data_IF_700650095488
#
_entry.id   IF_700650095488
#
_cell.length_a   1.000
_cell.length_b   1.000
_cell.length_c   1.000
_cell.angle_alpha   90.00
_cell.angle_beta   90.00
_cell.angle_gamma   90.00
#
_symmetry.space_group_name_H-M   'P 1'
#
loop_
_entity.id
_entity.type
_entity.pdbx_description
1 polymer ?
#
# COMPACT_ATOMS: atom_id res chain seq x y z
N UNK A 1 -15.22 -18.23 17.85
CA UNK A 1 -16.25 -17.11 17.32
C UNK A 1 -15.97 -18.12 15.41
N UNK A 2 -16.83 -17.39 15.17
CA UNK A 2 -16.45 -17.62 13.42
C UNK A 2 -15.74 -16.97 12.77
N UNK A 3 -14.69 -17.38 11.70
CA UNK A 3 -13.64 -17.24 11.17
C UNK A 3 -14.30 -16.43 10.05
N UNK A 4 -13.94 -15.35 9.76
CA UNK A 4 -14.05 -14.32 8.11
C UNK A 4 -13.66 -15.07 7.48
N UNK A 5 -14.37 -15.25 6.65
CA UNK A 5 -14.29 -16.44 5.18
C UNK A 5 -13.32 -15.31 4.24
N UNK A 6 -12.03 -13.89 4.56
CA UNK A 6 -11.81 -13.33 3.39
C UNK A 6 -11.59 -12.26 4.19
N UNK A 7 -10.66 -11.79 3.42
CA UNK A 7 -9.75 -10.45 4.17
C UNK A 7 -9.85 -9.65 2.61
N UNK A 8 -10.22 -8.75 2.55
CA UNK A 8 -9.82 -7.71 1.34
C UNK A 8 -8.00 -6.70 1.53
N UNK A 9 -7.61 -6.69 0.26
CA UNK A 9 -6.53 -6.44 0.24
C UNK A 9 -7.04 -4.63 -0.77
N UNK A 10 -6.41 -3.13 -0.27
CA UNK A 10 -6.33 -2.67 -1.24
C UNK A 10 -4.69 -1.37 -1.09
N UNK A 11 -5.01 -0.83 -2.33
CA UNK A 11 -3.73 0.34 -2.48
C UNK A 11 -4.30 1.63 -1.56
N UNK A 12 -3.17 2.59 -0.96
CA UNK A 12 -3.73 3.67 -1.02
C UNK A 12 -2.65 4.31 -1.27
N UNK A 13 -3.29 5.60 -2.15
CA UNK A 13 -2.35 6.59 -3.08
C UNK A 13 -2.72 8.15 -2.45
N UNK A 14 -2.58 7.96 -1.41
CA UNK A 14 -2.75 9.66 -0.48
C UNK A 14 -2.37 11.11 -1.80
N UNK A 15 -3.37 11.80 -2.68
CA UNK A 15 -2.83 13.03 -3.37
C UNK A 15 -3.47 14.10 -2.64
N UNK A 16 -3.20 15.52 -3.05
CA UNK A 16 -3.26 16.64 -3.15
C UNK A 16 -3.78 17.03 -4.02
N UNK A 17 -5.18 17.90 -4.00
CA UNK A 17 -5.52 18.36 -4.58
C UNK A 17 -5.33 19.93 -4.52
N UNK A 18 -4.57 20.69 -5.24
CA UNK A 18 -3.78 22.04 -5.09
C UNK A 18 -4.86 22.70 -6.01
N UNK A 19 -5.76 23.86 -5.20
CA UNK A 19 -6.27 24.53 -6.21
C UNK A 19 -6.13 26.01 -6.86
N UNK A 20 -6.25 26.35 -7.78
CA UNK A 20 -5.75 27.72 -8.01
C UNK A 20 -6.45 28.86 -7.23
N UNK A 21 -5.63 29.63 -6.96
CA UNK A 21 -6.17 31.07 -5.82
C UNK A 21 -6.71 32.19 -6.88
N UNK A 22 -8.27 32.40 -6.98
CA UNK A 22 -8.76 33.35 -7.45
C UNK A 22 -7.85 34.70 -7.59
N UNK A 23 -7.70 35.40 -8.52
CA UNK A 23 -6.90 36.43 -8.88
C UNK A 23 -4.86 36.82 -8.46
N UNK A 24 -4.99 35.38 -8.19
CA UNK A 24 -3.72 36.00 -7.89
C UNK A 24 -2.88 35.60 -9.40
N UNK A 25 -2.46 37.41 -9.55
CA UNK A 25 -1.90 37.71 -10.72
C UNK A 25 -0.05 36.78 -10.60
N UNK A 26 0.15 36.21 -11.64
CA UNK A 26 1.30 35.45 -11.71
C UNK A 26 2.50 36.70 -11.26
N UNK A 27 2.36 36.79 -10.22
CA UNK A 27 3.70 37.38 -9.98
C UNK A 27 5.29 36.99 -10.17
N UNK A 28 6.01 37.13 -11.14
CA UNK A 28 7.34 36.97 -11.76
C UNK A 28 7.79 35.85 -10.32
N UNK A 29 8.51 34.67 -10.38
CA UNK A 29 8.67 33.88 -9.23
C UNK A 29 7.60 32.96 -9.16
N UNK A 30 7.40 31.56 -9.54
CA UNK A 30 6.60 30.83 -8.93
C UNK A 30 5.96 30.73 -7.70
N UNK A 31 4.69 31.62 -7.17
CA UNK A 31 4.17 31.21 -6.05
C UNK A 31 2.74 30.65 -6.26
N UNK A 32 2.56 30.57 -7.36
CA UNK A 32 0.91 30.47 -7.70
C UNK A 32 0.59 28.69 -6.68
N UNK A 33 1.73 28.27 -6.18
CA UNK A 33 1.57 27.17 -5.86
C UNK A 33 2.56 26.91 -4.28
N UNK A 34 1.93 27.40 -3.14
CA UNK A 34 3.03 27.57 -1.94
C UNK A 34 2.99 26.20 -1.44
N UNK A 35 3.86 25.44 -1.21
CA UNK A 35 4.27 24.23 -0.51
C UNK A 35 3.99 25.15 1.03
N UNK A 36 3.51 24.65 2.01
CA UNK A 36 2.96 24.95 3.01
C UNK A 36 4.93 24.94 3.93
N UNK A 37 5.35 25.98 4.51
CA UNK A 37 6.49 25.26 5.08
C UNK A 37 6.34 25.07 6.82
N UNK A 38 4.99 24.88 7.60
CA UNK A 38 4.79 24.49 8.56
C UNK A 38 3.82 23.93 8.63
N UNK A 39 3.39 22.98 9.56
CA UNK A 39 1.99 22.34 9.78
C UNK A 39 0.94 23.18 10.18
N UNK A 40 1.22 24.35 10.86
CA UNK A 40 0.02 25.15 10.89
C UNK A 40 -0.25 25.96 9.55
N UNK A 41 0.38 26.09 8.71
CA UNK A 41 0.23 26.42 7.35
C UNK A 41 -0.42 25.84 6.49
N UNK A 42 -0.26 24.12 6.65
CA UNK A 42 -0.72 23.25 5.72
C UNK A 42 -1.73 22.75 6.96
N UNK A 43 -2.60 23.42 7.55
CA UNK A 43 -4.08 23.42 8.33
C UNK A 43 -4.88 24.67 7.88
N UNK A 44 -4.11 25.55 7.35
CA UNK A 44 -4.68 26.85 7.15
C UNK A 44 -4.44 27.40 5.98
N UNK A 45 -3.71 26.64 4.60
CA UNK A 45 -3.86 26.81 3.29
C UNK A 45 -4.14 25.57 2.47
N UNK A 46 -4.32 24.50 3.37
CA UNK A 46 -4.92 23.25 2.70
C UNK A 46 -6.54 23.22 2.94
N UNK A 47 -7.22 22.92 2.34
CA UNK A 47 -8.98 22.66 2.47
C UNK A 47 -9.52 24.09 1.91
N UNK A 48 -9.32 24.61 1.03
CA UNK A 48 -10.81 25.32 1.07
C UNK A 48 -11.75 24.89 0.37
N UNK A 49 -12.89 24.86 1.12
CA UNK A 49 -14.15 23.80 1.24
C UNK A 49 -14.88 23.27 0.02
N UNK A 50 -14.05 21.96 -0.05
CA UNK A 50 -13.93 21.51 -1.84
C UNK A 50 -15.22 20.40 -1.43
N UNK A 51 -15.90 20.17 -0.49
CA UNK A 51 -16.82 19.24 0.44
C UNK A 51 -17.99 19.19 -1.52
N UNK A 52 -18.24 20.83 -2.06
CA UNK A 52 -19.65 20.61 -3.18
C UNK A 52 -18.25 20.05 -4.41
N UNK A 53 -17.48 20.43 -4.56
CA UNK A 53 -16.54 19.58 -5.62
C UNK A 53 -16.08 18.05 -5.55
N UNK A 54 -16.04 17.78 -4.23
CA UNK A 54 -15.01 16.45 -3.57
C UNK A 54 -15.47 15.41 -4.55
N UNK A 55 -16.68 15.34 -4.56
CA UNK A 55 -17.59 13.47 -4.87
C UNK A 55 -17.40 13.80 -6.01
N UNK A 56 -17.45 14.81 -7.09
CA UNK A 56 -17.59 14.17 -8.40
C UNK A 56 -15.67 14.73 -8.80
N UNK A 57 -14.80 15.01 -8.53
CA UNK A 57 -13.58 14.89 -8.38
C UNK A 57 -13.31 13.37 -8.59
N UNK A 58 -13.69 13.16 -7.02
CA UNK A 58 -13.23 11.44 -7.00
C UNK A 58 -13.85 10.55 -7.86
N UNK A 59 -15.16 10.77 -7.71
CA UNK A 59 -16.21 10.00 -9.67
C UNK A 59 -14.94 10.12 -10.95
N UNK A 60 -14.80 11.24 -11.06
CA UNK A 60 -13.57 11.14 -11.99
C UNK A 60 -12.61 10.63 -12.25
N UNK A 61 -12.10 10.71 -11.43
CA UNK A 61 -10.41 9.96 -10.81
C UNK A 61 -10.56 8.18 -10.83
N UNK A 62 -11.78 7.92 -10.25
CA UNK A 62 -11.75 6.38 -10.58
C UNK A 62 -12.63 5.68 -11.72
N UNK A 63 -12.99 7.11 -12.33
CA UNK A 63 -13.43 6.47 -13.66
C UNK A 63 -12.25 6.16 -14.43
N UNK A 64 -11.61 7.34 -14.53
CA UNK A 64 -10.26 7.02 -15.44
C UNK A 64 -9.19 6.02 -14.49
N UNK A 65 -9.36 5.88 -13.76
CA UNK A 65 -8.68 4.70 -13.23
C UNK A 65 -9.02 3.21 -13.71
N UNK A 66 -10.08 3.18 -13.77
CA UNK A 66 -11.15 1.90 -13.65
C UNK A 66 -10.95 1.98 -15.28
N UNK A 67 -10.94 3.02 -16.16
CA UNK A 67 -10.87 2.79 -17.82
C UNK A 67 -9.90 2.25 -17.70
N UNK A 68 -8.69 2.29 -17.26
CA UNK A 68 -7.70 1.57 -17.38
C UNK A 68 -7.19 0.39 -16.81
N UNK A 69 -8.36 -0.13 -16.79
CA UNK A 69 -8.47 -1.70 -16.37
C UNK A 69 -8.38 -2.29 -14.80
N UNK A 70 -7.65 -0.97 -14.15
CA UNK A 70 -8.08 -1.20 -12.49
C UNK A 70 -8.62 -1.26 -11.81
N UNK A 71 -9.59 -1.99 -11.09
CA UNK A 71 -10.58 -2.09 -10.32
C UNK A 71 -10.13 -1.43 -9.17
N UNK A 72 -11.52 -0.51 -9.04
CA UNK A 72 -11.29 0.83 -8.02
C UNK A 72 -12.85 1.31 -7.43
N UNK A 73 -12.74 2.11 -5.90
CA UNK A 73 -13.58 2.27 -5.11
C UNK A 73 -13.47 3.54 -4.46
N UNK A 74 -14.49 3.98 -4.36
CA UNK A 74 -14.45 5.35 -3.05
C UNK A 74 -16.01 5.45 -2.83
N UNK A 75 -16.04 6.14 -1.58
CA UNK A 75 -17.42 6.06 -0.48
C UNK A 75 -17.96 7.24 -0.87
N UNK A 76 -19.31 6.30 -0.80
CA UNK A 76 -20.62 7.81 -0.93
C UNK A 76 -20.86 8.95 -0.11
N UNK A 77 -20.16 9.66 -0.52
CA UNK A 77 -20.19 11.16 0.95
C UNK A 77 -21.40 11.96 -0.07
N UNK A 78 -22.23 12.60 0.91
CA UNK A 78 -23.70 12.20 1.33
C UNK A 78 -24.52 12.48 0.20
N UNK A 79 -26.24 11.83 0.52
CA UNK A 79 -26.96 11.84 -0.51
C UNK A 79 -27.88 13.08 -0.87
N UNK A 80 -27.51 13.78 -2.20
CA UNK A 80 -28.13 14.86 -2.55
C UNK A 80 -29.13 14.22 -3.69
N UNK A 81 -30.27 14.22 -4.23
CA UNK A 81 -31.26 13.70 -4.56
C UNK A 81 -31.15 13.62 -6.08
N UNK A 82 -30.19 12.83 -7.03
CA UNK A 82 -29.68 12.42 -8.04
C UNK A 82 -29.64 10.93 -7.30
N UNK A 83 -30.79 10.64 -7.80
CA UNK A 83 -30.26 9.23 -7.97
C UNK A 83 -28.97 8.58 -8.81
N UNK A 84 -28.44 7.83 -8.29
CA UNK A 84 -27.26 7.54 -9.00
C UNK A 84 -27.71 6.95 -10.43
N UNK A 85 -27.37 7.79 -11.23
CA UNK A 85 -27.48 6.93 -12.46
C UNK A 85 -26.73 5.90 -12.31
N UNK A 86 -27.03 4.81 -12.93
CA UNK A 86 -26.77 3.71 -13.13
C UNK A 86 -25.26 3.88 -13.84
N UNK A 87 -24.33 4.62 -13.67
CA UNK A 87 -23.21 4.16 -14.38
C UNK A 87 -22.49 3.35 -14.84
N UNK A 88 -22.96 2.94 -16.25
CA UNK A 88 -22.64 1.82 -16.83
C UNK A 88 -20.77 0.98 -16.29
N UNK A 89 -21.13 0.04 -16.17
CA UNK A 89 -19.81 -1.12 -14.85
C UNK A 89 -19.64 -0.59 -13.80
N UNK A 90 -20.27 0.19 -13.37
CA UNK A 90 -20.12 0.47 -11.65
C UNK A 90 -21.13 -0.47 -11.16
N UNK A 91 -21.06 -0.86 -9.63
CA UNK A 91 -21.38 -1.30 -8.57
C UNK A 91 -21.43 -0.54 -7.45
N UNK A 92 -22.63 -0.21 -6.61
CA UNK A 92 -23.14 0.31 -5.12
C UNK A 92 -23.04 -1.05 -4.31
N UNK A 93 -22.16 -0.73 -3.47
CA UNK A 93 -21.89 -1.72 -2.10
C UNK A 93 -22.03 -1.72 -1.02
N UNK A 94 -22.50 -2.20 -0.16
CA UNK A 94 -22.47 -1.98 1.40
C UNK A 94 -21.28 -2.19 2.21
N UNK A 95 -20.65 -1.37 2.55
CA UNK A 95 -18.94 -1.54 3.27
C UNK A 95 -19.11 -2.09 4.41
N UNK A 96 -19.52 -1.92 5.66
CA UNK A 96 -20.16 -2.63 6.53
C UNK A 96 -21.15 -2.00 7.19
N UNK A 97 -22.00 -2.71 8.21
CA UNK A 97 -23.06 -2.65 8.69
C UNK A 97 -23.41 -0.58 9.33
N UNK A 98 -21.69 -0.76 9.45
CA UNK A 98 -21.41 0.39 10.02
C UNK A 98 -21.06 2.05 9.11
N UNK A 99 -20.07 1.64 8.00
CA UNK A 99 -19.14 2.36 7.47
C UNK A 99 -19.78 3.14 5.72
N UNK A 100 -21.39 2.75 6.22
CA UNK A 100 -22.06 3.03 4.52
C UNK A 100 -21.83 2.58 3.41
N UNK A 101 -21.86 3.07 2.06
CA UNK A 101 -22.28 2.56 1.11
C UNK A 101 -20.73 2.87 0.11
N UNK A 102 -20.23 2.14 -0.49
CA UNK A 102 -19.40 2.75 -1.78
C UNK A 102 -19.99 2.57 -3.06
N UNK A 103 -19.21 3.32 -4.19
CA UNK A 103 -19.32 2.74 -5.43
C UNK A 103 -18.21 2.38 -5.95
N UNK A 104 -17.83 1.30 -6.86
CA UNK A 104 -16.85 0.13 -7.17
C UNK A 104 -17.21 0.34 -8.64
N UNK A 105 -15.91 0.33 -9.28
CA UNK A 105 -15.76 -0.07 -11.11
C UNK A 105 -15.09 -1.32 -10.56
N UNK A 106 -15.85 -2.14 -11.21
CA UNK A 106 -14.49 -3.85 -12.16
C UNK A 106 -14.10 -4.01 -13.64
N UNK A 107 -13.44 -4.06 -13.89
CA UNK A 107 -12.92 -4.43 -15.16
C UNK A 107 -13.76 -5.68 -15.92
N UNK A 108 -13.67 -6.74 -15.00
CA UNK A 108 -14.10 -7.16 -15.27
C UNK A 108 -16.07 -7.35 -15.68
N UNK A 109 -16.35 -8.25 -16.75
CA UNK A 109 -17.87 -8.05 -16.99
C UNK A 109 -19.13 -8.79 -15.72
N UNK A 110 -18.98 -8.69 -14.68
CA UNK A 110 -19.94 -9.14 -13.10
C UNK A 110 -21.54 -9.74 -13.63
N UNK A 111 -21.49 -10.65 -14.03
CA UNK A 111 -23.03 -11.20 -14.82
C UNK A 111 -23.51 -11.61 -13.01
N UNK A 112 -24.58 -10.91 -12.57
CA UNK A 112 -25.64 -11.10 -11.43
C UNK A 112 -25.26 -10.23 -10.14
N UNK A 113 -25.83 -10.69 -8.94
CA UNK A 113 -25.41 -10.09 -7.46
C UNK A 113 -24.21 -10.26 -7.87
N UNK A 114 -23.25 -8.58 -7.45
CA UNK A 114 -21.99 -8.21 -7.58
C UNK A 114 -21.58 -8.27 -5.96
N UNK A 115 -20.35 -8.76 -5.10
CA UNK A 115 -20.07 -8.93 -4.18
C UNK A 115 -18.85 -8.21 -3.58
N UNK A 116 -18.22 -8.20 -2.46
CA UNK A 116 -17.12 -7.60 -2.37
C UNK A 116 -15.82 -8.40 -2.94
N UNK A 117 -16.10 -9.78 -3.15
CA UNK A 117 -15.10 -10.78 -3.75
C UNK A 117 -15.19 -10.39 -4.98
N UNK A 118 -15.51 -9.39 -5.63
CA UNK A 118 -15.46 -9.04 -7.23
C UNK A 118 -14.66 -7.82 -7.13
N UNK A 119 -14.40 -7.01 -6.81
CA UNK A 119 -13.80 -6.01 -6.41
C UNK A 119 -12.46 -5.67 -5.48
N UNK A 120 -12.22 -6.35 -4.92
CA UNK A 120 -10.73 -6.59 -3.80
C UNK A 120 -10.07 -7.56 -3.90
N UNK A 121 -8.79 -7.64 -3.53
CA UNK A 121 -8.44 -9.19 -3.38
C UNK A 121 -8.17 -9.71 -1.84
N UNK A 122 -9.39 -10.92 -2.36
CA UNK A 122 -9.51 -11.77 -0.86
C UNK A 122 -8.50 -12.47 -0.42
N UNK A 123 -7.88 -12.20 0.59
CA UNK A 123 -6.97 -13.16 1.17
C UNK A 123 -7.40 -13.86 2.81
N UNK A 124 -7.78 -14.78 2.91
CA UNK A 124 -8.49 -15.40 4.14
C UNK A 124 -7.79 -15.18 5.26
N UNK A 125 -8.19 -14.91 6.50
CA UNK A 125 -8.34 -14.53 7.55
C UNK A 125 -6.61 -15.40 8.28
N UNK A 126 -6.57 -16.66 8.20
CA UNK A 126 -5.72 -17.70 7.85
C UNK A 126 -4.20 -16.83 7.68
N UNK A 127 -3.80 -15.88 6.79
CA UNK A 127 -2.27 -15.71 6.16
C UNK A 127 -2.49 -14.15 6.63
N UNK A 128 -2.99 -13.01 7.31
CA UNK A 128 -2.23 -12.31 7.99
C UNK A 128 -0.64 -12.15 8.78
N UNK A 129 -0.82 -13.52 8.97
CA UNK A 129 0.24 -13.97 9.48
C UNK A 129 1.47 -14.32 8.36
N UNK A 130 0.85 -14.13 7.22
CA UNK A 130 2.26 -14.58 6.18
C UNK A 130 3.19 -13.63 5.59
N UNK A 131 2.96 -12.12 5.98
CA UNK A 131 3.12 -10.90 5.80
C UNK A 131 4.78 -10.99 5.99
N UNK A 132 4.83 -12.25 6.42
CA UNK A 132 6.62 -12.21 6.34
C UNK A 132 7.42 -12.13 5.09
N UNK A 133 6.74 -12.19 3.91
CA UNK A 133 7.30 -11.89 2.67
C UNK A 133 7.92 -10.64 2.43
N UNK A 134 6.35 -9.84 2.72
CA UNK A 134 6.44 -8.05 3.32
C UNK A 134 7.45 -7.80 3.71
N UNK A 135 7.62 -7.95 5.24
CA UNK A 135 8.96 -7.58 6.08
C UNK A 135 9.94 -8.22 5.51
N UNK A 136 10.51 -9.26 4.82
CA UNK A 136 11.60 -9.24 4.25
C UNK A 136 12.48 -8.25 2.88
N UNK A 137 10.84 -8.21 2.26
CA UNK A 137 11.03 -7.59 1.30
C UNK A 137 11.08 -5.97 0.99
N UNK A 138 11.02 -5.72 2.34
CA UNK A 138 10.53 -4.01 2.50
C UNK A 138 11.84 -3.14 1.82
N UNK A 139 13.34 -3.35 2.51
CA UNK A 139 14.54 -2.98 1.95
C UNK A 139 14.91 -3.27 0.59
N UNK A 140 14.34 -4.34 0.19
CA UNK A 140 15.04 -5.02 -0.97
C UNK A 140 14.20 -4.73 -2.16
N UNK A 141 13.27 -4.72 -1.92
CA UNK A 141 11.65 -4.98 -3.09
C UNK A 141 11.13 -3.77 -3.51
N UNK A 142 10.41 -3.60 -2.05
CA UNK A 142 9.09 -2.30 -1.94
C UNK A 142 9.82 -1.06 -1.92
N UNK A 143 10.42 -0.51 -1.08
CA UNK A 143 11.36 0.76 -0.94
C UNK A 143 11.81 1.11 -2.41
N UNK A 144 12.78 0.06 -3.05
CA UNK A 144 13.23 0.16 -3.93
C UNK A 144 12.42 0.74 -5.32
N UNK A 145 11.45 0.50 -5.18
CA UNK A 145 10.13 0.47 -6.46
C UNK A 145 9.84 2.02 -6.03
N UNK A 146 10.02 2.41 -4.95
CA UNK A 146 9.47 3.82 -4.70
C UNK A 146 10.30 5.05 -4.75
N UNK A 147 9.56 6.21 -4.44
CA UNK A 147 10.55 7.78 -4.66
C UNK A 147 11.58 7.38 -3.05
N UNK A 148 12.50 7.96 -3.83
CA UNK A 148 13.71 7.36 -2.64
C UNK A 148 13.38 8.33 -1.18
N UNK A 149 12.57 9.10 -1.15
CA UNK A 149 11.80 10.01 0.03
C UNK A 149 10.92 9.27 0.86
N UNK A 150 10.26 8.17 0.05
CA UNK A 150 9.39 7.43 0.89
C UNK A 150 9.91 6.54 1.87
N UNK A 151 10.89 6.09 1.73
CA UNK A 151 11.92 5.08 2.61
C UNK A 151 12.06 5.87 4.05
N UNK A 152 12.14 7.30 4.23
CA UNK A 152 12.47 8.08 5.16
C UNK A 152 11.07 9.17 5.78
N UNK A 153 10.19 8.33 4.99
CA UNK A 153 8.54 9.47 5.24
C UNK A 153 8.30 8.92 6.53
N UNK A 154 7.78 9.65 7.55
CA UNK A 154 7.12 9.60 8.65
C UNK A 154 5.51 8.86 8.31
N UNK A 155 5.26 9.26 7.10
CA UNK A 155 3.84 9.07 6.79
C UNK A 155 4.11 7.38 6.09
N UNK A 156 5.23 6.89 6.00
CA UNK A 156 5.10 5.78 5.02
C UNK A 156 6.13 5.01 6.07
N UNK A 157 6.19 4.84 7.48
CA UNK A 157 7.44 4.32 8.24
C UNK A 157 7.57 2.79 8.01
N UNK A 158 8.85 1.76 8.24
CA UNK A 158 8.89 1.22 7.92
C UNK A 158 8.25 -0.36 9.03
N UNK A 159 7.62 -1.44 8.45
CA UNK A 159 7.17 -2.22 9.44
C UNK A 159 8.19 -2.92 10.20
N UNK A 160 9.10 -3.15 9.39
CA UNK A 160 10.59 -4.05 9.94
C UNK A 160 11.12 -3.47 10.91
N UNK A 161 11.30 -1.71 10.73
CA UNK A 161 12.03 -1.09 12.15
C UNK A 161 10.85 -0.28 12.83
N UNK A 162 9.95 0.02 12.86
CA UNK A 162 9.22 1.23 13.42
C UNK A 162 7.87 0.73 14.16
N UNK A 163 6.78 -0.88 13.69
CA UNK A 163 5.99 -1.29 14.23
C UNK A 163 6.08 -1.93 15.36
N UNK A 164 5.33 -1.96 16.33
CA UNK A 164 5.34 -3.07 17.37
C UNK A 164 5.51 -4.32 17.61
N UNK A 165 5.00 -4.94 16.09
CA UNK A 165 5.83 -6.56 15.70
C UNK A 165 7.26 -6.14 15.51
N UNK A 166 8.02 -5.21 15.36
CA UNK A 166 9.39 -4.48 14.94
C UNK A 166 10.15 -4.78 16.59
N UNK A 167 9.51 -3.92 17.41
CA UNK A 167 10.00 -3.13 18.41
C UNK A 167 9.37 -3.85 19.66
N UNK A 168 8.76 -4.33 20.00
CA UNK A 168 8.33 -5.06 21.19
C UNK A 168 8.96 -6.12 21.32
N UNK A 169 9.31 -6.28 22.90
CA UNK A 169 10.12 -7.99 23.22
C UNK A 169 9.09 -9.02 23.68
N UNK A 170 9.61 -10.01 23.94
CA UNK A 170 9.20 -11.16 23.99
C UNK A 170 8.89 -12.16 22.60
N UNK A 171 8.91 -13.60 22.54
CA UNK A 171 9.14 -14.64 21.98
C UNK A 171 7.50 -15.16 21.73
N UNK A 172 6.36 -14.51 21.72
CA UNK A 172 4.86 -15.23 21.69
C UNK A 172 5.16 -16.94 21.38
N UNK A 173 4.88 -17.89 22.07
CA UNK A 173 4.61 -19.39 21.05
C UNK A 173 3.12 -19.13 20.21
N UNK A 174 3.80 -19.88 19.20
CA UNK A 174 3.39 -19.98 17.87
C UNK A 174 2.93 -21.90 17.70
N UNK A 175 2.14 -21.97 17.33
CA UNK A 175 1.68 -23.07 17.22
C UNK A 175 1.05 -23.46 15.48
N UNK A 176 1.07 -25.11 15.00
CA UNK A 176 0.99 -25.46 13.57
C UNK A 176 1.23 -24.86 12.78
N UNK A 177 0.84 -24.35 11.58
CA UNK A 177 1.54 -23.50 10.33
C UNK A 177 2.87 -22.52 10.65
N UNK A 178 2.33 -21.96 11.48
CA UNK A 178 3.78 -20.76 12.10
C UNK A 178 4.46 -21.49 12.76
N UNK A 179 4.47 -22.45 13.70
CA UNK A 179 5.87 -22.98 14.17
C UNK A 179 6.77 -23.69 13.23
N UNK A 180 6.13 -24.31 11.96
CA UNK A 180 7.11 -24.66 11.45
C UNK A 180 7.76 -24.06 10.37
N UNK A 181 6.83 -23.24 10.27
CA UNK A 181 7.58 -21.99 9.79
C UNK A 181 8.66 -20.82 10.03
N UNK A 182 8.28 -20.64 11.26
CA UNK A 182 9.87 -20.36 12.55
C UNK A 182 10.65 -21.18 12.52
N UNK A 183 10.34 -22.36 12.66
CA UNK A 183 11.50 -23.34 13.00
C UNK A 183 12.04 -23.32 12.01
N UNK A 184 11.57 -23.71 10.36
CA UNK A 184 12.58 -23.42 8.85
C UNK A 184 13.12 -22.72 8.75
N UNK A 185 12.84 -21.43 8.90
CA UNK A 185 13.66 -19.74 8.88
C UNK A 185 14.22 -20.15 9.90
N UNK A 186 14.44 -20.49 10.81
CA UNK A 186 15.55 -20.87 12.17
C UNK A 186 16.81 -21.47 11.35
N UNK A 187 16.52 -22.47 10.77
CA UNK A 187 17.19 -23.40 10.54
C UNK A 187 18.01 -23.11 9.51
N UNK A 188 17.53 -22.10 8.38
CA UNK A 188 18.46 -21.44 7.54
C UNK A 188 18.86 -20.49 8.22
N UNK A 189 18.68 -19.50 9.29
CA UNK A 189 19.05 -18.35 9.08
C UNK A 189 20.54 -19.37 10.30
N UNK A 190 20.67 -20.17 10.69
CA UNK A 190 21.62 -20.69 11.48
C UNK A 190 22.96 -21.64 10.32
N UNK A 191 22.47 -21.84 9.24
CA UNK A 191 23.08 -22.30 7.86
C UNK A 191 23.74 -20.89 7.51
N UNK A 192 23.30 -19.74 7.96
CA UNK A 192 23.55 -18.70 7.12
C UNK A 192 24.48 -17.81 8.82
N UNK A 193 24.46 -18.39 9.44
CA UNK A 193 24.81 -17.28 10.78
C UNK A 193 25.96 -16.88 10.44
N UNK A 194 27.14 -16.87 9.54
CA UNK A 194 27.84 -16.20 9.00
C UNK A 194 28.10 -15.02 8.13
N UNK A 195 26.84 -14.86 7.95
CA UNK A 195 26.56 -13.67 6.97
C UNK A 195 26.06 -12.55 7.92
N UNK A 196 26.60 -11.56 7.99
CA UNK A 196 26.71 -9.97 9.01
C UNK A 196 24.67 -9.56 8.70
N UNK A 197 24.03 -9.79 7.86
CA UNK A 197 22.83 -9.47 7.83
C UNK A 197 21.90 -10.20 8.71
N UNK A 198 22.26 -11.54 9.02
CA UNK A 198 21.71 -12.22 9.44
C UNK A 198 20.72 -11.79 11.45
N UNK A 199 19.57 -11.47 11.24
CA UNK A 199 19.04 -11.12 12.59
C UNK A 199 18.22 -11.71 12.87
N UNK A 200 18.95 -12.01 14.57
CA UNK A 200 17.52 -13.04 15.25
C UNK A 200 16.62 -12.28 15.73
N UNK A 201 16.22 -10.91 15.84
CA UNK A 201 15.05 -10.51 15.97
C UNK A 201 14.06 -10.84 15.34
N UNK A 202 14.25 -10.77 13.67
CA UNK A 202 13.59 -11.44 12.65
C UNK A 202 12.34 -12.92 13.53
N UNK A 203 13.08 -13.32 14.09
CA UNK A 203 12.13 -14.84 14.86
C UNK A 203 11.26 -14.14 15.74
N UNK A 204 11.43 -13.43 16.49
CA UNK A 204 10.55 -12.68 17.43
C UNK A 204 9.62 -11.94 16.39
N UNK A 205 10.19 -10.98 15.48
CA UNK A 205 8.56 -10.42 14.98
C UNK A 205 8.01 -11.20 13.96
N UNK A 206 8.58 -12.77 13.28
CA UNK A 206 8.02 -13.54 12.93
C UNK A 206 6.64 -14.07 13.72
N UNK A 207 7.47 -14.46 15.18
CA UNK A 207 6.48 -15.05 16.20
C UNK A 207 5.24 -14.48 16.52
N UNK A 208 5.53 -12.99 16.77
CA UNK A 208 4.52 -12.19 16.94
C UNK A 208 3.55 -11.87 15.83
N UNK A 209 4.05 -11.79 14.51
CA UNK A 209 2.98 -11.22 13.16
C UNK A 209 2.12 -12.79 13.47
N UNK A 210 2.74 -13.90 13.79
CA UNK A 210 1.98 -14.86 13.32
C UNK A 210 1.32 -15.46 15.09
N UNK A 211 1.27 -14.56 16.02
CA UNK A 211 0.37 -14.69 16.97
C UNK A 211 -1.13 -13.86 17.23
N UNK A 212 -0.92 -12.85 16.23
CA UNK A 212 -2.19 -11.99 15.66
C UNK A 212 -3.18 -13.28 14.95
N UNK A 213 -4.80 -12.91 15.67
CA UNK A 213 -5.74 -13.72 15.89
C UNK A 213 -6.70 -13.01 15.09
N UNK A 214 -6.69 -11.99 14.72
CA UNK A 214 -7.83 -10.66 13.81
C UNK A 214 -7.48 -9.81 13.40
N UNK A 215 -7.77 -9.07 12.29
CA UNK A 215 -7.37 -7.95 11.84
C UNK A 215 -7.17 -6.70 12.64
N UNK A 216 -8.23 -6.86 13.30
CA UNK A 216 -8.53 -5.86 14.78
C UNK A 216 -6.93 -6.12 15.70
N UNK A 217 -6.56 -7.07 16.55
CA UNK A 217 -5.21 -7.01 16.75
C UNK A 217 -4.39 -6.86 15.82
N UNK A 218 -4.05 -7.24 14.91
CA UNK A 218 -3.02 -6.97 13.33
C UNK A 218 -2.70 -5.35 13.65
N UNK A 219 -3.85 -4.73 13.10
CA UNK A 219 -4.26 -3.03 13.28
C UNK A 219 -3.22 -2.47 14.21
N UNK A 220 -3.63 -2.73 15.46
CA UNK A 220 -2.50 -2.64 16.76
C UNK A 220 -1.38 -2.72 16.72
N UNK A 221 -0.94 -4.25 16.11
CA UNK A 221 0.23 -4.51 16.17
C UNK A 221 1.03 -4.15 15.26
N UNK A 222 0.46 -3.46 14.00
CA UNK A 222 1.09 -2.70 12.60
C UNK A 222 1.46 -1.19 12.96
N UNK A 223 0.80 -0.70 14.04
CA UNK A 223 1.24 0.62 14.64
C UNK A 223 2.48 0.84 15.01
N UNK A 224 3.04 2.20 14.71
CA UNK A 224 4.19 2.66 15.04
C UNK A 224 4.55 2.29 16.34
N UNK A 225 5.34 1.92 17.03
CA UNK A 225 6.01 1.54 18.85
C UNK A 225 5.76 2.53 19.92
N UNK A 226 5.43 3.65 19.23
CA UNK A 226 6.00 4.82 20.14
C UNK A 226 4.23 5.75 20.20
N UNK A 227 3.76 5.30 18.79
CA UNK A 227 2.15 5.61 18.59
C UNK A 227 1.46 5.25 19.66
N UNK A 228 1.08 5.78 20.50
CA UNK A 228 0.16 5.63 21.79
C UNK A 228 -1.26 5.09 21.07
N UNK A 229 -2.40 5.16 22.39
CA UNK A 229 -3.83 4.11 22.13
C UNK A 229 -4.15 5.12 20.99
N UNK A 230 -4.18 6.17 20.72
CA UNK A 230 -4.55 7.23 19.47
C UNK A 230 -4.09 7.28 18.12
N UNK A 231 -4.88 7.20 17.12
CA UNK A 231 -4.68 6.95 16.04
C UNK A 231 -4.18 8.22 15.66
N UNK A 232 -2.26 8.40 15.38
CA UNK A 232 -2.14 9.49 14.63
C UNK A 232 -2.00 9.84 13.08
N UNK A 233 -1.46 10.44 12.49
CA UNK A 233 -0.96 10.67 10.80
C UNK A 233 0.62 10.03 11.01
N UNK A 234 1.44 9.43 11.84
CA UNK A 234 2.38 8.56 11.61
C UNK A 234 2.31 7.40 11.74
N UNK A 235 2.11 6.47 10.46
CA UNK A 235 1.75 4.97 10.25
C UNK A 235 2.90 4.38 9.20
N UNK A 236 2.66 2.67 10.00
CA UNK A 236 3.58 2.27 8.99
C UNK A 236 3.26 2.01 7.31
N UNK A 237 4.25 1.39 6.86
CA UNK A 237 3.98 1.15 5.56
C UNK A 237 2.52 0.05 5.53
N UNK A 238 2.39 -0.74 6.17
CA UNK A 238 0.69 -1.43 5.95
C UNK A 238 0.19 -1.29 7.11
N UNK A 239 -1.05 -0.91 6.87
CA UNK A 239 -1.92 -0.82 8.07
C UNK A 239 -2.68 -1.22 8.11
N UNK A 240 -4.20 -1.89 9.03
CA UNK A 240 -5.42 -2.05 8.66
C UNK A 240 -6.67 -0.90 8.94
N UNK A 241 -6.91 -0.89 7.93
CA UNK A 241 -8.12 0.44 7.15
C UNK A 241 -8.61 0.51 8.47
N UNK A 242 -10.21 1.03 8.48
CA UNK A 242 -11.22 1.38 8.75
C UNK A 242 -12.51 0.72 8.21
N UNK A 243 -11.84 0.24 7.39
CA UNK A 243 -12.85 -0.52 6.36
C UNK A 243 -12.68 -2.30 6.37
N UNK A 244 -11.84 -2.77 7.57
CA UNK A 244 -11.29 -3.77 7.45
C UNK A 244 -10.37 -4.53 6.64
N UNK A 245 -9.65 -3.92 6.09
CA UNK A 245 -8.59 -4.27 4.47
C UNK A 245 -7.37 -3.93 5.18
N UNK A 246 -6.66 -4.35 4.81
CA UNK A 246 -5.17 -4.53 5.05
C UNK A 246 -4.67 -3.30 3.43
N UNK A 247 -4.25 -2.05 4.07
CA UNK A 247 -3.92 -0.84 3.27
C UNK A 247 -2.12 -1.04 3.13
N UNK A 248 -2.01 -1.02 1.60
CA UNK A 248 -0.24 -0.95 0.96
C UNK A 248 -0.39 0.18 0.75
N UNK A 249 0.55 1.35 1.59
CA UNK A 249 0.91 2.53 1.49
C UNK A 249 2.35 2.74 1.52
N UNK A 250 3.36 1.59 0.78
CA UNK A 250 4.28 1.83 0.27
C UNK A 250 4.41 2.89 -1.05
N UNK A 251 3.81 2.66 -2.14
CA UNK A 251 3.98 3.33 -3.62
C UNK A 251 3.62 4.91 -3.01
N UNK A 252 4.60 5.87 -3.62
CA UNK A 252 3.80 7.43 -3.32
C UNK A 252 2.47 7.88 -4.49
N UNK A 253 1.92 8.54 -4.03
CA UNK A 253 0.73 9.22 -4.56
C UNK A 253 0.91 9.78 -6.51
N UNK A 254 0.34 9.10 -7.34
CA UNK A 254 0.44 9.33 -8.45
C UNK A 254 -0.70 9.30 -9.06
N UNK A 255 -0.48 10.00 -10.26
CA UNK A 255 -1.88 9.60 -11.44
C UNK A 255 -1.29 8.58 -13.01
N UNK A 256 -0.24 8.37 -12.47
CA UNK A 256 0.20 7.72 -13.41
C UNK A 256 -0.34 5.91 -13.12
N UNK A 257 -1.34 5.78 -13.88
CA UNK A 257 -1.93 4.49 -14.31
C UNK A 257 -1.11 3.54 -14.50
N UNK A 258 -0.30 3.55 -15.37
CA UNK A 258 0.63 2.38 -15.52
C UNK A 258 1.35 1.78 -14.31
N UNK A 259 2.16 2.93 -13.47
CA UNK A 259 2.74 2.79 -12.01
C UNK A 259 1.63 2.05 -11.20
N UNK A 260 0.38 3.18 -10.96
CA UNK A 260 -0.75 2.07 -9.71
C UNK A 260 -1.36 0.53 -10.28
N UNK A 261 -1.10 0.36 -11.76
CA UNK A 261 -1.83 -1.08 -11.96
C UNK A 261 -0.24 -2.34 -11.75
N UNK A 262 0.95 -1.65 -11.58
CA UNK A 262 2.00 -1.99 -11.48
C UNK A 262 1.99 -2.50 -10.33
N UNK A 263 1.95 -1.81 -9.39
CA UNK A 263 1.69 -1.49 -7.36
C UNK A 263 0.35 -3.11 -7.41
N UNK A 264 -0.54 -2.69 -7.80
CA UNK A 264 -1.62 -3.08 -7.82
C UNK A 264 -1.18 -4.71 -8.27
N UNK A 265 -0.66 -5.17 -9.41
CA UNK A 265 0.19 -6.75 -9.66
C UNK A 265 0.73 -7.30 -8.94
N UNK A 266 1.77 -6.48 -8.29
CA UNK A 266 2.73 -6.48 -7.25
C UNK A 266 2.18 -7.22 -6.20
N UNK A 267 1.47 -6.40 -5.30
CA UNK A 267 0.37 -6.56 -4.07
C UNK A 267 -0.50 -7.90 -4.64
N UNK A 268 -0.79 -8.23 -5.28
CA UNK A 268 -1.63 -9.30 -5.85
C UNK A 268 -0.83 -10.87 -5.26
N UNK A 269 0.28 -10.18 -6.32
CA UNK A 269 1.38 -11.34 -6.74
C UNK A 269 1.92 -11.70 -5.12
N UNK A 270 1.80 -10.91 -4.47
CA UNK A 270 2.54 -10.94 -2.56
C UNK A 270 2.00 -11.95 -1.90
N UNK A 271 0.37 -11.69 -2.06
CA UNK A 271 -0.34 -12.27 -1.32
C UNK A 271 -0.72 -13.99 -1.45
N UNK A 272 -0.88 -13.74 -3.27
CA UNK A 272 -0.89 -15.47 -4.15
C UNK A 272 0.44 -15.96 -3.41
N UNK A 273 1.95 -15.31 -3.38
CA UNK A 273 2.96 -15.98 -2.93
C UNK A 273 2.49 -17.04 -1.27
N UNK A 274 2.18 -15.53 -0.51
CA UNK A 274 1.79 -15.91 0.72
C UNK A 274 0.48 -16.97 1.18
N UNK A 275 -0.32 -17.35 -0.39
CA UNK A 275 -1.54 -18.47 -0.31
C UNK A 275 -1.08 -19.80 -0.87
N UNK A 276 0.07 -19.58 -1.14
CA UNK A 276 0.94 -21.12 -1.71
C UNK A 276 0.73 -22.32 -0.45
N UNK A 277 0.25 -23.50 -1.06
CA UNK A 277 0.88 -24.45 -0.49
C UNK A 277 1.97 -24.48 0.44
N UNK A 278 2.00 -24.52 1.99
CA UNK A 278 3.15 -24.35 2.63
C UNK A 278 4.66 -24.90 2.65
N UNK A 279 4.70 -25.70 1.78
CA UNK A 279 6.00 -26.31 1.79
C UNK A 279 6.93 -25.05 0.14
N UNK A 280 5.45 -25.08 -0.73
CA UNK A 280 6.18 -24.26 -1.62
C UNK A 280 6.07 -22.64 -1.39
N UNK A 281 5.65 -22.22 -0.27
CA UNK A 281 5.99 -20.87 0.48
C UNK A 281 7.01 -20.88 0.94
N UNK A 282 7.32 -21.79 1.85
CA UNK A 282 8.34 -22.21 3.08
C UNK A 282 9.67 -22.18 1.81
N UNK A 283 10.37 -22.46 0.26
CA UNK A 283 10.88 -22.54 -0.67
C UNK A 283 11.06 -21.03 -1.51
N UNK A 284 10.11 -20.16 -1.41
CA UNK A 284 9.77 -18.94 -1.59
C UNK A 284 10.49 -17.74 -0.25
N UNK A 285 10.22 -18.35 0.53
CA UNK A 285 10.31 -17.25 2.04
C UNK A 285 12.02 -17.65 2.11
N UNK A 286 12.43 -18.71 2.29
CA UNK A 286 13.83 -19.43 2.64
C UNK A 286 14.93 -18.70 1.30
N UNK A 287 14.26 -18.94 0.35
CA UNK A 287 15.14 -18.12 -1.05
C UNK A 287 15.07 -16.38 -1.25
N UNK A 288 13.91 -16.01 -0.85
CA UNK A 288 13.81 -14.39 -0.55
C UNK A 288 15.03 -14.33 1.29
N UNK A 289 14.76 -15.14 1.80
CA UNK A 289 15.91 -14.69 2.88
C UNK A 289 17.29 -15.28 2.72
N UNK A 290 17.91 -15.84 1.99
CA UNK A 290 18.86 -16.21 1.51
C UNK A 290 19.32 -15.11 0.36
N UNK A 291 18.47 -14.61 -0.13
CA UNK A 291 19.18 -13.41 -1.04
C UNK A 291 19.29 -11.67 0.02
N UNK A 292 18.36 -11.48 0.83
CA UNK A 292 18.24 -10.43 1.30
C UNK A 292 19.81 -10.52 2.64
N UNK A 293 19.86 -11.74 2.81
CA UNK A 293 21.01 -11.22 3.77
C UNK A 293 22.67 -11.21 2.94
N UNK A 294 22.51 -11.65 1.66
CA UNK A 294 23.85 -11.47 1.28
C UNK A 294 24.71 -10.42 1.71
N UNK A 295 26.12 -10.76 1.44
CA UNK A 295 26.66 -8.89 1.66
C UNK A 295 26.26 -8.01 0.52
N UNK A 296 26.40 -8.30 -0.55
CA UNK A 296 26.41 -7.86 -1.87
C UNK A 296 24.68 -8.02 -2.05
N UNK A 297 23.53 -7.25 -1.28
CA UNK A 297 22.35 -7.52 -1.93
C UNK A 297 21.84 -7.64 -2.92
N UNK A 298 21.69 -8.80 -3.57
CA UNK A 298 21.07 -8.33 -5.07
C UNK A 298 19.76 -7.23 -5.27
N UNK A 299 19.56 -6.93 -6.84
CA UNK A 299 19.06 -5.90 -7.17
C UNK A 299 17.35 -5.84 -6.73
N UNK A 300 16.31 -4.65 -6.83
CA UNK A 300 14.98 -5.23 -6.90
C UNK A 300 14.82 -5.70 -8.12
N UNK A 301 15.12 -5.92 -9.15
CA UNK A 301 14.70 -6.80 -10.45
C UNK A 301 14.76 -8.72 -9.66
N UNK A 302 16.35 -8.91 -9.29
CA UNK A 302 16.24 -9.97 -8.50
C UNK A 302 15.03 -10.67 -7.76
N UNK A 303 14.79 -9.40 -7.01
CA UNK A 303 13.99 -9.93 -5.87
C UNK A 303 12.63 -9.77 -6.56
N UNK A 304 11.71 -9.60 -7.66
CA UNK A 304 10.69 -9.75 -8.13
C UNK A 304 11.31 -11.31 -8.88
N UNK A 305 12.30 -11.81 -9.42
CA UNK A 305 12.27 -13.30 -9.91
C UNK A 305 12.10 -14.04 -8.52
N UNK A 306 13.08 -13.60 -7.72
CA UNK A 306 12.67 -14.32 -6.56
C UNK A 306 11.40 -14.61 -5.85
N UNK A 307 9.78 -13.80 -5.99
CA UNK A 307 9.19 -14.11 -5.62
C UNK A 307 8.45 -14.70 -6.87
N UNK A 308 8.94 -14.91 -8.03
CA UNK A 308 8.18 -15.83 -9.35
C UNK A 308 7.53 -14.60 -9.77
N UNK A 309 7.87 -13.12 -9.94
CA UNK A 309 7.10 -11.91 -10.13
C UNK A 309 7.33 -12.36 -11.43
N UNK A 310 6.62 -12.19 -12.68
CA UNK A 310 6.33 -12.29 -14.08
C UNK A 310 5.82 -10.56 -14.28
N UNK A 311 5.68 -9.31 -13.78
CA UNK A 311 5.68 -8.41 -14.63
C UNK A 311 6.61 -7.73 -15.07
N UNK A 312 6.48 -6.38 -15.69
CA UNK A 312 7.61 -5.63 -17.01
C UNK A 312 8.44 -5.19 -16.04
N UNK A 313 9.57 -5.81 -15.38
CA UNK A 313 10.35 -4.95 -15.07
C UNK A 313 10.97 -3.99 -15.64
N UNK A 314 10.88 -3.47 -16.80
CA UNK A 314 10.98 -2.53 -17.91
C UNK A 314 10.30 -1.54 -17.43
N UNK A 315 9.34 -1.56 -16.32
CA UNK A 315 8.26 -0.24 -16.47
C UNK A 315 7.96 0.30 -15.15
N UNK A 316 9.02 -0.92 -14.06
CA UNK A 316 9.43 -0.24 -13.07
C UNK A 316 10.48 0.40 -13.28
N UNK A 317 12.09 0.02 -14.52
CA UNK A 317 13.07 0.69 -14.62
C UNK A 317 13.07 2.20 -14.58
N UNK A 318 11.80 2.21 -15.82
CA UNK A 318 11.66 3.32 -16.52
C UNK A 318 10.72 4.03 -15.35
N UNK A 319 9.98 3.92 -14.45
CA UNK A 319 9.81 4.81 -13.26
C UNK A 319 10.60 5.41 -12.33
N UNK A 320 11.85 4.84 -12.00
CA UNK A 320 12.40 4.49 -11.10
C UNK A 320 13.88 5.68 -12.03
N UNK A 321 13.70 5.33 -13.22
CA UNK A 321 14.44 6.29 -13.49
C UNK A 321 14.26 8.13 -13.58
N UNK A 322 12.80 8.17 -13.64
CA UNK A 322 11.84 9.40 -13.89
C UNK A 322 12.31 10.07 -12.16
N UNK A 323 12.20 9.50 -11.47
CA UNK A 323 12.54 10.37 -9.88
C UNK A 323 13.94 11.07 -10.04
N UNK A 324 14.89 10.75 -10.96
CA UNK A 324 16.19 11.61 -11.02
C UNK A 324 15.93 12.26 -12.05
N UNK A 325 14.82 12.66 -12.25
CA UNK A 325 14.65 13.97 -13.52
C UNK A 325 14.01 15.03 -12.39
N UNK A 326 14.39 16.56 -12.43
CA UNK A 326 14.22 17.18 -11.92
C UNK A 326 13.04 17.79 -12.27
N UNK A 327 12.05 18.43 -11.06
CA UNK A 327 10.53 19.08 -11.57
C UNK A 327 10.09 20.11 -12.12
N UNK A 328 11.59 20.48 -12.99
CA UNK A 328 11.89 21.88 -13.74
C UNK A 328 11.16 21.08 -14.80
N UNK A 329 10.54 19.54 -15.38
CA UNK A 329 10.53 18.97 -16.64
C UNK A 329 8.56 19.39 -16.37
N UNK A 330 8.09 19.58 -15.84
CA UNK A 330 6.70 19.94 -15.86
C UNK A 330 6.18 21.01 -16.86
N UNK A 331 7.30 22.16 -17.22
CA UNK A 331 7.32 22.82 -18.19
C UNK A 331 7.62 22.46 -19.59
N UNK A 332 8.21 21.15 -19.57
CA UNK A 332 8.50 20.60 -20.99
C UNK A 332 6.90 20.11 -21.79
N UNK A 333 6.20 19.80 -21.23
CA UNK A 333 5.21 18.99 -21.97
C UNK A 333 3.78 20.38 -21.98
N UNK A 334 3.56 21.46 -21.68
CA UNK A 334 2.84 22.08 -21.73
C UNK A 334 1.38 21.88 -20.69
N UNK A 335 1.81 20.96 -19.89
CA UNK A 335 0.96 20.34 -18.99
C UNK A 335 0.82 21.97 -18.25
N UNK A 336 1.38 22.82 -18.23
CA UNK A 336 1.23 24.10 -17.57
C UNK A 336 1.11 25.05 -19.18
N UNK A 337 -0.25 25.32 -18.67
CA UNK A 337 -0.59 26.13 -19.82
C UNK A 337 0.62 27.38 -19.68
N UNK A 338 1.65 27.62 -21.10
CA UNK A 338 2.37 28.78 -20.93
C UNK A 338 1.09 30.24 -21.04
N UNK A 339 0.69 30.47 -19.84
CA UNK A 339 0.09 32.29 -20.00
C UNK A 339 1.15 32.81 -20.11
N UNK A 340 1.71 33.04 -21.74
CA UNK A 340 2.58 34.85 -21.35
C UNK A 340 3.37 34.47 -22.68
N UNK A 341 3.12 34.95 -23.96
CA UNK A 341 3.57 35.43 -24.75
C UNK A 341 2.61 36.73 -25.23
#
# INVERSE_FOLDING_TARGET
MPIPQSISVGIELEFMVALQIPNSDAVTGEARWACPTTPEAFLGLVMGDYKDIEPSCIHKVCELIANSGVSVSCSLIPPSPISPAQIPGTAILPLTDNSGDIRAWNNESVSGPVSKTDFWFIVPERHITRDCVIWLLEDSLLYPLCHPFRSTSPYSARISVESRIAMERGEPTVYGEGAALVEALGEVMRQLHWRKKVDRGLLGSMKRLWSETSLASLGIALRKFDEGSLHTTTRCALVVSKYDTIEFRYPESTFDVDFIAGWADLVRHLYAVAMRPQVEFHQILCRVYELVTRDQMPGWSAMLGAIGFQGDASRWQRHINEYGDTLSNLDKQGILQNIGQ
#
